data_IF_940464578511
#
_entry.id   IF_940464578511
#
_cell.length_a   1.000
_cell.length_b   1.000
_cell.length_c   1.000
_cell.angle_alpha   90.00
_cell.angle_beta   90.00
_cell.angle_gamma   90.00
#
_symmetry.space_group_name_H-M   'P 1'
#
loop_
_entity.id
_entity.type
_entity.pdbx_description
1 polymer ?
#
# COMPACT_ATOMS: atom_id res chain seq x y z
N UNK A 1 27.88 -59.07 48.47
CA UNK A 1 28.39 -57.70 47.82
C UNK A 1 28.01 -58.42 46.71
N UNK A 2 26.60 -57.99 45.48
CA UNK A 2 26.78 -58.13 44.29
C UNK A 2 26.05 -56.70 43.87
N UNK A 3 25.98 -55.82 43.09
CA UNK A 3 25.81 -54.95 43.04
C UNK A 3 24.46 -55.22 42.02
N UNK A 4 23.21 -54.24 41.98
CA UNK A 4 22.06 -53.88 41.13
C UNK A 4 21.67 -52.87 40.64
N UNK A 5 22.57 -52.51 39.49
CA UNK A 5 22.51 -51.21 38.72
C UNK A 5 21.00 -51.07 38.49
N UNK A 6 20.51 -49.70 38.90
CA UNK A 6 18.76 -49.30 38.29
C UNK A 6 19.32 -48.16 36.82
N UNK A 7 18.97 -49.03 35.82
CA UNK A 7 18.46 -48.41 34.65
C UNK A 7 17.57 -47.14 34.77
N UNK A 8 17.63 -45.53 35.10
CA UNK A 8 16.73 -44.93 34.82
C UNK A 8 16.37 -44.29 33.22
N UNK A 9 15.75 -45.22 32.66
CA UNK A 9 15.34 -44.52 31.42
C UNK A 9 14.54 -43.22 31.14
N UNK A 10 15.23 -42.25 30.93
CA UNK A 10 14.84 -40.72 30.89
C UNK A 10 14.12 -40.77 29.29
N UNK A 11 12.98 -40.89 29.14
CA UNK A 11 12.14 -40.15 28.35
C UNK A 11 12.73 -38.53 28.06
N UNK A 12 13.36 -38.24 26.41
CA UNK A 12 13.47 -37.04 26.51
C UNK A 12 11.64 -36.62 25.71
N UNK A 13 10.88 -36.31 26.28
CA UNK A 13 9.91 -35.52 25.70
C UNK A 13 9.96 -34.06 24.74
N UNK A 14 10.35 -34.57 23.45
CA UNK A 14 10.35 -32.87 22.59
C UNK A 14 8.83 -32.31 22.56
N UNK A 15 8.92 -31.11 23.35
CA UNK A 15 7.57 -30.22 23.44
C UNK A 15 7.53 -29.41 22.24
N UNK A 16 6.49 -29.94 21.24
CA UNK A 16 6.17 -29.76 19.88
C UNK A 16 5.19 -28.22 19.93
N UNK A 17 6.21 -27.05 20.13
CA UNK A 17 5.24 -25.56 20.04
C UNK A 17 4.75 -25.28 18.59
N UNK A 18 3.67 -25.96 18.98
CA UNK A 18 2.62 -25.21 17.84
C UNK A 18 2.79 -23.96 17.09
N UNK A 19 3.36 -24.02 15.84
CA UNK A 19 3.35 -22.68 15.05
C UNK A 19 1.66 -22.15 15.04
N UNK A 20 1.60 -21.49 15.79
CA UNK A 20 0.39 -20.34 15.40
C UNK A 20 0.18 -20.35 14.33
N UNK A 21 -1.04 -20.75 13.33
CA UNK A 21 -1.16 -20.78 11.76
C UNK A 21 -1.83 -19.01 12.16
N UNK A 22 -0.97 -17.90 11.30
CA UNK A 22 -2.05 -16.94 11.32
C UNK A 22 -3.30 -17.23 10.53
N UNK A 23 -4.49 -16.44 11.06
CA UNK A 23 -5.81 -16.91 10.88
C UNK A 23 -6.02 -15.97 9.75
N UNK A 24 -6.23 -17.10 8.38
CA UNK A 24 -7.20 -15.99 7.29
C UNK A 24 -8.33 -14.95 7.70
N UNK A 25 -7.91 -14.10 6.75
CA UNK A 25 -9.01 -13.28 6.99
C UNK A 25 -10.55 -13.55 6.97
N UNK A 26 -11.55 -13.92 7.74
CA UNK A 26 -12.28 -14.00 7.50
C UNK A 26 -13.21 -13.22 6.71
N UNK A 27 -13.66 -13.69 6.12
CA UNK A 27 -14.54 -12.96 4.48
C UNK A 27 -16.07 -13.10 5.02
N UNK A 28 -16.54 -12.22 5.08
CA UNK A 28 -18.40 -12.45 5.73
C UNK A 28 -19.06 -12.80 4.00
N UNK A 29 -19.52 -13.54 4.09
CA UNK A 29 -20.29 -14.42 2.65
C UNK A 29 -21.50 -13.75 2.36
N UNK A 30 -21.64 -12.81 3.27
CA UNK A 30 -23.35 -11.98 3.21
C UNK A 30 -23.05 -10.95 2.43
N UNK A 31 -23.98 -10.24 1.17
CA UNK A 31 -23.77 -9.21 0.65
C UNK A 31 -24.84 -7.99 1.11
N UNK A 32 -24.55 -7.01 1.49
CA UNK A 32 -25.28 -6.20 2.48
C UNK A 32 -25.35 -5.25 1.66
N UNK A 33 -27.18 -5.24 0.99
CA UNK A 33 -27.66 -4.15 0.46
C UNK A 33 -27.30 -2.84 1.30
N UNK A 34 -26.84 -1.69 0.66
CA UNK A 34 -26.45 -0.63 1.04
C UNK A 34 -27.04 1.01 0.29
N UNK A 35 -27.22 2.26 0.56
CA UNK A 35 -27.47 3.72 -0.02
C UNK A 35 -25.86 4.18 -0.45
N UNK A 36 -26.14 5.11 -1.19
CA UNK A 36 -24.62 6.10 -1.42
C UNK A 36 -24.70 6.71 -0.56
N UNK A 37 -25.16 7.16 0.84
CA UNK A 37 -24.29 7.64 1.69
C UNK A 37 -23.73 6.77 2.61
N UNK A 38 -23.51 5.14 2.37
CA UNK A 38 -23.12 3.99 3.87
C UNK A 38 -21.78 4.31 2.98
N UNK A 39 -20.83 4.51 4.74
CA UNK A 39 -19.34 4.52 4.71
C UNK A 39 -18.77 3.05 5.37
N UNK A 40 -17.53 3.03 6.22
CA UNK A 40 -16.96 1.89 6.70
C UNK A 40 -16.62 2.02 7.52
N UNK A 41 -17.34 3.46 8.52
CA UNK A 41 -16.66 4.15 9.69
C UNK A 41 -17.23 3.29 10.92
N UNK A 42 -18.39 2.56 10.60
CA UNK A 42 -18.26 1.21 11.75
C UNK A 42 -17.56 -0.01 11.64
N UNK A 43 -16.41 -0.40 10.64
CA UNK A 43 -15.40 -1.08 10.83
C UNK A 43 -13.98 -0.81 10.60
N UNK A 44 -13.97 0.57 11.21
CA UNK A 44 -12.84 1.41 11.31
C UNK A 44 -11.54 0.09 12.09
N UNK A 45 -11.69 -0.65 12.94
CA UNK A 45 -11.38 -1.38 13.96
C UNK A 45 -11.00 -2.50 13.56
N UNK A 46 -11.82 -2.99 12.42
CA UNK A 46 -11.50 -4.58 11.93
C UNK A 46 -10.84 -4.80 10.81
N UNK A 47 -9.72 -4.60 10.94
CA UNK A 47 -8.16 -4.56 10.20
C UNK A 47 -7.83 -5.62 9.68
N UNK A 48 -7.89 -5.51 8.48
CA UNK A 48 -7.81 -7.13 7.48
C UNK A 48 -9.23 -7.87 6.92
N UNK A 49 -10.65 -7.75 7.79
CA UNK A 49 -11.76 -7.93 7.77
C UNK A 49 -12.45 -7.61 6.42
N UNK A 50 -13.28 -8.43 5.93
CA UNK A 50 -13.86 -7.65 4.57
C UNK A 50 -14.99 -7.96 4.27
N UNK A 51 -15.52 -7.11 4.03
CA UNK A 51 -16.78 -6.90 4.05
C UNK A 51 -17.26 -6.62 2.03
N UNK A 52 -18.56 -7.01 2.22
CA UNK A 52 -19.49 -7.34 0.88
C UNK A 52 -21.03 -6.56 0.72
N UNK A 53 -20.63 -5.68 0.13
CA UNK A 53 -21.94 -4.80 -0.92
C UNK A 53 -22.44 -4.51 -1.83
N UNK A 54 -23.80 -4.39 -1.73
CA UNK A 54 -24.74 -4.22 -3.20
C UNK A 54 -25.12 -2.45 -3.46
N UNK A 55 -24.38 -2.23 -3.97
CA UNK A 55 -24.59 -0.21 -4.26
C UNK A 55 -25.58 -0.81 -5.39
N UNK A 56 -26.88 0.31 -5.18
CA UNK A 56 -28.43 0.48 -6.06
C UNK A 56 -27.69 1.33 -7.15
N UNK A 57 -28.33 1.08 -8.45
CA UNK A 57 -28.38 1.93 -9.33
C UNK A 57 -29.05 3.53 -9.33
N UNK A 58 -28.50 4.32 -10.70
CA UNK A 58 -28.89 5.80 -10.41
C UNK A 58 -28.91 6.80 -8.49
N UNK A 59 -27.43 5.90 -8.25
CA UNK A 59 -27.54 7.11 -6.88
C UNK A 59 -26.87 8.11 -7.54
N UNK A 60 -26.32 8.79 -6.25
CA UNK A 60 -25.11 10.46 -6.36
C UNK A 60 -24.48 10.21 -5.71
N UNK A 61 -23.25 10.72 -6.73
CA UNK A 61 -21.88 10.67 -6.13
C UNK A 61 -21.62 11.84 -4.63
N UNK A 62 -20.83 12.03 -4.04
CA UNK A 62 -20.30 12.84 -2.68
C UNK A 62 -19.18 12.84 -2.76
N UNK A 63 -18.56 13.74 -2.22
CA UNK A 63 -17.15 13.98 -1.81
C UNK A 63 -16.40 12.75 -0.98
N UNK A 64 -15.28 12.35 -1.29
CA UNK A 64 -14.82 10.87 -0.61
C UNK A 64 -13.42 11.27 -0.85
N UNK A 65 -12.55 10.62 0.22
CA UNK A 65 -10.91 11.20 0.16
C UNK A 65 -10.24 9.94 -0.08
N UNK A 66 -9.28 10.07 -0.86
CA UNK A 66 -8.25 9.14 -1.29
C UNK A 66 -8.37 8.67 -2.40
N UNK A 67 -7.68 7.71 -2.99
CA UNK A 67 -7.55 7.05 -4.47
C UNK A 67 -7.09 5.69 -4.05
N UNK A 68 -7.16 4.62 -4.39
CA UNK A 68 -6.98 3.33 -3.87
C UNK A 68 -6.95 2.91 -3.11
N UNK A 69 -6.83 3.67 -1.76
CA UNK A 69 -7.23 3.40 -0.43
C UNK A 69 -8.62 4.59 -0.01
N UNK A 70 -9.58 4.26 0.41
CA UNK A 70 -10.49 5.32 0.84
C UNK A 70 -10.23 5.20 1.60
N UNK A 71 -10.93 6.42 2.62
CA UNK A 71 -11.20 6.60 4.18
C UNK A 71 -12.19 6.11 4.28
N UNK A 72 -12.35 5.16 5.32
CA UNK A 72 -13.79 4.72 5.58
C UNK A 72 -15.24 5.57 5.97
N UNK A 73 -14.55 7.08 6.43
CA UNK A 73 -16.26 8.19 6.19
C UNK A 73 -16.11 8.31 5.00
N UNK A 74 -15.58 7.71 3.89
CA UNK A 74 -15.92 7.73 1.99
C UNK A 74 -17.19 7.09 1.87
N UNK A 75 -18.05 7.49 1.17
CA UNK A 75 -19.41 6.69 0.30
C UNK A 75 -18.49 5.42 -0.63
N UNK A 76 -18.87 4.21 0.21
CA UNK A 76 -18.22 2.81 -0.64
C UNK A 76 -19.06 2.96 -1.99
N UNK A 77 -19.81 3.36 -2.21
CA UNK A 77 -20.42 3.31 -3.88
C UNK A 77 -19.76 4.39 -4.53
N UNK A 78 -19.43 5.95 -3.75
CA UNK A 78 -18.47 6.67 -4.52
C UNK A 78 -17.16 6.66 -4.93
N UNK A 79 -16.45 5.68 -3.77
CA UNK A 79 -15.55 5.21 -4.09
C UNK A 79 -15.23 4.14 -5.32
N UNK A 80 -16.17 3.38 -5.04
CA UNK A 80 -16.37 2.10 -6.11
C UNK A 80 -16.61 2.65 -7.69
N UNK A 81 -17.17 4.03 -7.51
CA UNK A 81 -17.60 4.62 -9.03
C UNK A 81 -16.13 5.32 -9.56
N UNK A 82 -15.31 5.71 -8.04
CA UNK A 82 -13.91 6.49 -8.53
C UNK A 82 -13.17 5.58 -9.10
N UNK A 83 -12.88 3.96 -8.75
CA UNK A 83 -12.31 3.19 -8.57
C UNK A 83 -12.59 2.52 -9.92
N UNK A 84 -13.45 2.87 -10.86
CA UNK A 84 -13.82 2.00 -12.32
C UNK A 84 -14.35 0.94 -11.77
N UNK A 85 -15.03 0.37 -10.71
CA UNK A 85 -15.67 -0.66 -10.62
C UNK A 85 -16.80 -0.81 -11.02
N UNK A 86 -17.39 -0.07 -10.71
CA UNK A 86 -19.16 0.17 -11.25
C UNK A 86 -19.23 1.73 -11.79
N UNK A 87 -20.52 1.58 -12.23
CA UNK A 87 -20.89 3.14 -13.11
C UNK A 87 -22.24 3.29 -11.67
N UNK A 88 -22.54 5.09 -12.06
CA UNK A 88 -23.20 5.38 -11.37
C UNK A 88 -24.97 4.81 -11.65
N UNK A 89 -25.26 4.24 -13.14
CA UNK A 89 -26.82 4.07 -13.43
C UNK A 89 -26.93 2.41 -13.58
N UNK A 90 -25.39 2.00 -13.12
CA UNK A 90 -25.64 0.13 -13.04
C UNK A 90 -25.20 -0.20 -11.69
N UNK A 91 -24.79 0.83 -10.91
CA UNK A 91 -24.64 0.39 -9.38
C UNK A 91 -23.50 -1.01 -9.58
N UNK A 92 -23.82 -1.87 -8.30
CA UNK A 92 -22.82 -3.00 -8.56
C UNK A 92 -23.02 -3.95 -7.31
N UNK A 93 -21.71 -4.56 -6.91
CA UNK A 93 -21.57 -5.53 -5.57
C UNK A 93 -20.12 -5.05 -5.92
N UNK A 94 -19.24 -4.54 -4.69
CA UNK A 94 -18.07 -4.50 -4.32
C UNK A 94 -18.00 -4.97 -3.21
N UNK A 95 -16.36 -5.55 -2.83
CA UNK A 95 -16.30 -5.86 -1.20
C UNK A 95 -14.74 -5.24 -1.07
N UNK A 96 -14.86 -4.87 -0.18
CA UNK A 96 -14.17 -3.87 0.60
C UNK A 96 -12.87 -4.63 1.54
N UNK A 97 -12.12 -4.15 1.99
CA UNK A 97 -11.18 -4.77 2.97
C UNK A 97 -10.81 -3.83 3.92
N UNK A 98 -10.59 -3.63 4.89
CA UNK A 98 -10.26 -2.74 5.87
C UNK A 98 -8.91 -2.45 6.30
N UNK A 99 -8.50 -1.13 5.90
CA UNK A 99 -6.86 -1.20 6.30
C UNK A 99 -6.43 -0.30 7.12
N UNK A 100 -5.32 -0.14 7.64
CA UNK A 100 -4.83 0.48 8.62
C UNK A 100 -4.87 2.19 8.55
N UNK A 101 -4.59 3.03 9.45
CA UNK A 101 -4.01 3.91 8.60
C UNK A 101 -3.14 4.74 8.35
N UNK A 102 -3.25 5.16 6.88
CA UNK A 102 -2.47 5.92 6.30
C UNK A 102 -2.98 7.24 5.64
N UNK A 103 -1.84 8.00 5.26
CA UNK A 103 -2.22 9.08 3.95
C UNK A 103 -2.94 9.00 2.85
N UNK A 104 -3.64 9.52 2.62
CA UNK A 104 -4.99 9.40 1.43
C UNK A 104 -4.79 10.39 0.59
N UNK A 105 -4.49 9.73 -0.64
CA UNK A 105 -4.19 11.17 -1.67
C UNK A 105 -5.40 11.19 -2.86
N UNK A 106 -5.62 11.99 -2.95
CA UNK A 106 -7.00 12.63 -3.68
C UNK A 106 -6.35 12.89 -5.07
N UNK A 107 -7.29 12.24 -6.12
CA UNK A 107 -7.10 12.36 -7.61
C UNK A 107 -8.84 12.36 -8.07
N UNK A 108 -8.34 12.32 -9.69
CA UNK A 108 -9.64 12.59 -10.37
C UNK A 108 -9.56 11.26 -11.59
N UNK A 109 -10.79 10.57 -11.38
CA UNK A 109 -10.96 9.26 -11.75
C UNK A 109 -12.50 8.63 -12.13
N UNK A 110 -12.63 8.54 -13.49
CA UNK A 110 -14.40 8.30 -13.79
C UNK A 110 -14.82 9.68 -13.47
N UNK A 111 -15.07 10.67 -13.77
CA UNK A 111 -15.06 11.98 -13.53
C UNK A 111 -15.53 12.20 -12.21
N UNK A 112 -15.09 11.32 -10.79
CA UNK A 112 -15.28 11.72 -9.26
C UNK A 112 -14.08 12.11 -9.54
N UNK A 113 -13.97 13.24 -8.54
CA UNK A 113 -12.87 14.12 -7.66
C UNK A 113 -13.05 14.00 -6.61
N UNK A 114 -11.45 13.10 -5.57
CA UNK A 114 -11.28 13.20 -4.84
C UNK A 114 -10.37 13.85 -3.92
N UNK A 115 -10.44 14.24 -2.52
CA UNK A 115 -9.50 14.89 -1.42
C UNK A 115 -8.54 14.07 -1.15
N UNK A 116 -7.50 14.86 -0.72
CA UNK A 116 -6.49 14.08 0.30
C UNK A 116 -6.31 14.35 1.69
N UNK A 117 -5.88 13.17 2.66
CA UNK A 117 -6.36 12.80 3.79
C UNK A 117 -5.66 12.63 4.59
N UNK A 118 -4.67 13.16 5.32
CA UNK A 118 -3.78 12.77 6.15
C UNK A 118 -4.46 11.77 7.48
N UNK A 119 -3.97 10.61 7.88
CA UNK A 119 -3.93 9.70 9.22
C UNK A 119 -5.24 9.36 8.98
N UNK A 120 -6.02 8.42 8.45
CA UNK A 120 -7.33 7.99 8.55
C UNK A 120 -7.38 6.44 8.09
N UNK A 121 -7.73 6.07 8.76
CA UNK A 121 -8.38 4.07 8.42
C UNK A 121 -8.92 4.24 6.90
N UNK A 122 -8.45 3.00 6.51
CA UNK A 122 -8.86 3.16 5.12
C UNK A 122 -9.50 1.91 4.36
N UNK A 123 -9.94 1.83 3.91
CA UNK A 123 -10.43 0.50 2.73
C UNK A 123 -9.86 0.53 1.58
N UNK A 124 -9.92 -0.52 0.71
CA UNK A 124 -9.36 -0.70 -0.66
C UNK A 124 -10.16 -2.30 -1.25
N UNK A 125 -10.99 -2.10 -2.56
CA UNK A 125 -11.81 -2.78 -2.72
C UNK A 125 -10.51 -4.18 -3.18
N UNK A 126 -11.18 -5.26 -2.89
CA UNK A 126 -10.94 -6.74 -2.99
C UNK A 126 -11.60 -7.89 -3.62
N UNK A 127 -11.19 -8.71 -3.83
CA UNK A 127 -11.89 -9.97 -5.10
C UNK A 127 -12.16 -11.14 -3.30
N UNK A 128 -13.23 -10.91 -3.05
CA UNK A 128 -14.05 -11.77 -2.03
C UNK A 128 -13.34 -13.02 -2.09
N UNK A 129 -12.93 -13.59 -2.57
CA UNK A 129 -12.74 -15.16 -2.84
C UNK A 129 -11.20 -15.24 -2.50
N UNK A 130 -10.08 -14.39 -3.23
CA UNK A 130 -9.00 -14.48 -3.15
C UNK A 130 -8.54 -13.75 -1.84
N UNK A 131 -9.14 -12.40 -1.38
CA UNK A 131 -8.76 -11.04 -0.74
C UNK A 131 -7.85 -10.59 -1.65
N UNK A 132 -7.66 -11.14 -3.05
CA UNK A 132 -6.35 -9.80 -3.82
C UNK A 132 -7.10 -8.56 -4.21
N UNK A 133 -6.09 -7.44 -4.14
CA UNK A 133 -7.06 -6.06 -4.47
C UNK A 133 -7.44 -6.03 -6.01
N UNK A 134 -8.69 -5.24 -6.03
CA UNK A 134 -9.37 -5.28 -7.47
C UNK A 134 -8.52 -4.00 -8.46
N UNK A 135 -8.32 -3.00 -7.61
CA UNK A 135 -7.71 -2.07 -7.55
C UNK A 135 -6.35 -2.61 -7.19
N UNK A 136 -5.80 -3.31 -8.05
CA UNK A 136 -4.38 -3.66 -8.11
C UNK A 136 -3.53 -2.20 -8.11
N UNK A 137 -2.86 -1.57 -7.33
CA UNK A 137 -2.32 -0.40 -7.81
C UNK A 137 -0.75 -1.29 -8.13
N UNK A 138 -0.42 -1.60 -9.64
CA UNK A 138 0.93 -2.38 -10.23
C UNK A 138 1.68 -0.77 -9.45
N UNK A 139 0.84 0.19 -10.04
CA UNK A 139 1.00 1.49 -9.39
C UNK A 139 0.43 2.51 -8.00
N UNK A 140 1.18 2.19 -7.14
CA UNK A 140 0.28 3.26 -5.91
C UNK A 140 0.58 4.75 -6.25
N UNK A 141 -0.41 5.60 -5.63
CA UNK A 141 0.19 7.09 -5.66
C UNK A 141 0.80 7.54 -4.60
N UNK A 142 1.91 8.59 -4.45
CA UNK A 142 2.67 8.38 -3.24
C UNK A 142 2.97 10.35 -3.35
N UNK A 143 2.77 11.10 -2.19
CA UNK A 143 3.79 12.01 -2.10
C UNK A 143 4.75 11.99 -2.43
N UNK A 144 5.45 13.02 -1.96
CA UNK A 144 6.86 13.53 -2.02
C UNK A 144 7.53 13.25 -1.17
N UNK A 145 7.44 13.43 -0.17
CA UNK A 145 8.07 12.66 1.53
C UNK A 145 7.99 11.23 1.13
N UNK A 146 7.13 10.64 0.44
CA UNK A 146 7.34 9.09 0.21
C UNK A 146 8.87 8.27 -0.01
N UNK A 147 9.26 7.74 0.89
CA UNK A 147 10.34 6.77 0.57
C UNK A 147 10.19 5.05 0.53
N UNK A 148 10.73 4.21 0.19
CA UNK A 148 11.10 2.81 0.11
C UNK A 148 11.58 1.75 1.29
N UNK A 149 11.45 2.27 2.66
CA UNK A 149 11.39 1.69 3.91
C UNK A 149 10.90 0.41 4.36
N UNK A 150 9.43 0.63 3.68
CA UNK A 150 8.56 -0.15 3.92
C UNK A 150 8.68 -1.48 3.16
N UNK A 151 9.32 -1.47 2.25
CA UNK A 151 9.85 -2.46 1.23
C UNK A 151 11.27 -3.28 1.58
N UNK A 152 12.07 -2.77 2.83
CA UNK A 152 13.35 -3.32 3.39
C UNK A 152 12.97 -4.94 3.22
N UNK A 153 13.83 -5.63 2.76
CA UNK A 153 14.00 -6.71 2.71
C UNK A 153 13.56 -7.72 1.61
N UNK A 154 12.74 -6.78 0.98
CA UNK A 154 12.07 -7.72 -0.28
C UNK A 154 12.88 -7.59 -1.92
N UNK A 155 14.18 -7.88 -1.51
CA UNK A 155 15.41 -7.97 -2.78
C UNK A 155 14.67 -8.02 -4.02
N UNK A 156 15.26 -7.51 -4.83
CA UNK A 156 14.84 -7.59 -6.40
C UNK A 156 13.19 -7.42 -6.76
N UNK A 157 12.76 -7.35 -5.59
CA UNK A 157 10.81 -7.17 -5.95
C UNK A 157 11.02 -5.72 -6.41
N UNK A 158 9.92 -5.61 -7.47
CA UNK A 158 9.58 -4.18 -8.09
C UNK A 158 8.30 -3.35 -7.60
N UNK A 159 8.38 -2.38 -7.26
CA UNK A 159 7.04 -1.57 -6.94
C UNK A 159 6.95 -0.55 -8.10
N UNK A 160 5.52 -0.58 -8.51
CA UNK A 160 5.39 1.08 -8.89
C UNK A 160 4.55 1.78 -8.36
N UNK A 161 4.91 3.13 -8.81
CA UNK A 161 4.20 4.26 -7.54
C UNK A 161 4.17 5.87 -8.88
N UNK A 162 3.23 6.45 -8.71
CA UNK A 162 2.53 7.90 -8.96
C UNK A 162 3.02 8.41 -8.48
N UNK A 163 4.19 9.18 -8.65
CA UNK A 163 4.07 10.88 -7.94
C UNK A 163 3.26 11.62 -8.56
N UNK A 164 2.86 12.40 -7.51
CA UNK A 164 1.61 13.77 -7.69
C UNK A 164 2.74 14.80 -8.52
N UNK A 165 2.34 15.57 -9.18
CA UNK A 165 2.48 16.78 -9.60
C UNK A 165 2.80 17.79 -8.50
N UNK A 166 3.78 18.53 -8.76
CA UNK A 166 3.94 19.98 -8.13
C UNK A 166 4.66 20.35 -7.01
N UNK A 167 5.12 18.84 -6.29
CA UNK A 167 5.78 18.43 -5.19
C UNK A 167 7.00 19.32 -4.68
N UNK A 168 7.39 18.74 -3.67
CA UNK A 168 8.74 19.39 -2.75
C UNK A 168 9.93 18.56 -3.55
N UNK A 169 10.91 19.27 -3.85
CA UNK A 169 12.42 18.59 -3.40
C UNK A 169 12.74 18.15 -2.15
N UNK A 170 13.03 16.71 -1.72
CA UNK A 170 13.88 16.81 -0.67
C UNK A 170 15.51 16.46 -1.01
N UNK A 171 15.99 15.78 0.44
CA UNK A 171 17.57 15.43 0.19
C UNK A 171 17.41 14.09 0.43
N UNK A 172 17.75 13.75 -0.62
CA UNK A 172 18.31 12.22 -1.19
C UNK A 172 19.45 11.94 -1.32
N UNK A 173 19.96 10.24 -1.18
CA UNK A 173 21.13 10.07 -1.30
C UNK A 173 21.70 8.44 -2.39
N UNK A 174 22.41 8.93 -3.15
CA UNK A 174 22.82 7.96 -3.61
C UNK A 174 22.41 8.94 -5.53
N UNK A 175 23.32 8.11 -6.52
CA UNK A 175 22.86 8.27 -8.11
C UNK A 175 22.80 6.68 -8.90
N UNK A 176 21.65 6.62 -9.84
CA UNK A 176 21.12 5.68 -10.35
C UNK A 176 20.61 4.53 -9.47
N UNK A 177 21.50 4.23 -8.00
CA UNK A 177 21.56 3.16 -6.97
C UNK A 177 21.14 4.37 -5.92
N UNK A 178 19.84 4.32 -5.43
CA UNK A 178 19.18 5.37 -4.47
C UNK A 178 19.31 4.92 -2.80
N UNK A 179 20.00 5.55 -1.82
CA UNK A 179 19.16 4.79 -0.29
C UNK A 179 17.93 4.76 0.12
N UNK A 180 17.22 3.44 0.34
CA UNK A 180 15.86 3.06 0.45
C UNK A 180 15.24 4.02 1.47
N UNK A 181 15.69 5.19 2.22
CA UNK A 181 15.18 6.37 2.73
C UNK A 181 14.86 7.26 2.01
N UNK A 182 15.48 7.54 0.20
CA UNK A 182 15.12 8.27 0.03
C UNK A 182 13.77 8.82 -0.75
N UNK A 183 13.31 9.82 -1.04
CA UNK A 183 12.13 10.31 -1.42
C UNK A 183 12.46 9.77 -2.80
N UNK A 184 11.14 8.76 -3.32
CA UNK A 184 10.98 8.04 -4.70
C UNK A 184 11.03 8.94 -5.78
N UNK A 185 10.03 10.04 -5.14
CA UNK A 185 9.69 11.24 -6.44
C UNK A 185 11.01 12.28 -6.53
N UNK A 186 11.72 12.64 -5.47
CA UNK A 186 12.82 13.37 -5.55
C UNK A 186 13.94 12.15 -6.56
N UNK A 187 14.23 11.19 -6.17
CA UNK A 187 15.06 9.94 -7.16
C UNK A 187 14.52 10.40 -8.08
N UNK A 188 13.21 10.29 -8.64
CA UNK A 188 12.95 10.24 -9.79
C UNK A 188 13.01 11.23 -10.77
N UNK A 189 12.95 12.20 -10.50
CA UNK A 189 13.48 13.59 -10.71
C UNK A 189 14.95 13.65 -11.10
N UNK A 190 15.89 13.33 -9.91
CA UNK A 190 17.18 13.46 -10.42
C UNK A 190 17.52 12.40 -11.69
N UNK A 191 16.90 11.01 -11.55
CA UNK A 191 17.20 10.05 -12.54
C UNK A 191 16.26 10.90 -13.95
N UNK A 192 15.96 11.50 -13.83
CA UNK A 192 15.14 12.17 -15.36
C UNK A 192 14.13 11.24 -15.19
N UNK A 193 13.68 10.86 -14.86
CA UNK A 193 12.07 10.03 -14.71
C UNK A 193 10.67 10.69 -15.14
N UNK A 194 10.92 12.17 -14.33
CA UNK A 194 9.89 12.36 -14.07
C UNK A 194 10.40 14.16 -14.08
N UNK A 195 9.15 14.77 -14.03
CA UNK A 195 9.50 16.60 -13.67
C UNK A 195 8.57 17.00 -12.24
N UNK A 196 9.32 17.56 -11.72
CA UNK A 196 8.70 17.86 -10.88
C UNK A 196 6.97 18.70 -10.83
N UNK A 197 6.57 19.24 -11.75
CA UNK A 197 6.07 20.04 -12.78
C UNK A 197 4.35 18.84 -12.86
N UNK A 198 5.17 17.92 -13.69
CA UNK A 198 4.03 16.79 -13.90
C UNK A 198 3.91 15.78 -13.14
N UNK A 199 5.27 15.10 -12.17
CA UNK A 199 4.97 13.88 -11.73
C UNK A 199 5.12 12.85 -12.79
N UNK A 200 4.67 11.91 -12.22
CA UNK A 200 4.51 10.65 -13.03
C UNK A 200 4.35 9.09 -12.26
N UNK A 201 4.99 8.23 -13.15
CA UNK A 201 4.19 6.97 -12.80
C UNK A 201 6.26 6.34 -13.04
N UNK A 202 6.64 5.79 -11.91
CA UNK A 202 8.17 5.23 -12.07
C UNK A 202 7.83 3.34 -11.58
N UNK A 203 8.56 2.80 -11.51
CA UNK A 203 8.92 1.38 -11.41
C UNK A 203 10.32 1.52 -10.60
N UNK A 204 10.44 0.57 -9.33
CA UNK A 204 11.57 0.54 -8.56
C UNK A 204 11.81 -0.50 -7.89
N UNK A 205 12.81 -0.72 -8.26
CA UNK A 205 13.53 -2.13 -7.48
C UNK A 205 14.17 -2.06 -6.35
N UNK A 206 14.31 -3.01 -5.52
CA UNK A 206 14.85 -2.76 -4.23
C UNK A 206 16.22 -3.78 -4.13
N UNK A 207 17.52 -3.01 -3.60
CA UNK A 207 18.10 -3.80 -3.66
C UNK A 207 19.07 -3.76 -2.53
N UNK A 208 20.44 -4.36 -2.21
CA UNK A 208 20.97 -4.09 -1.18
C UNK A 208 22.41 -3.70 -0.78
N UNK A 209 22.64 -2.60 -1.89
CA UNK A 209 23.75 -1.42 -2.17
C UNK A 209 23.80 -0.61 -0.77
N UNK A 210 24.94 -0.65 0.13
CA UNK A 210 25.21 0.64 1.39
C UNK A 210 26.12 1.72 0.96
N UNK A 211 26.79 1.98 -0.15
CA UNK A 211 27.75 2.45 -0.48
C UNK A 211 26.92 3.65 -1.69
N UNK A 212 26.70 5.32 -1.42
CA UNK A 212 25.72 5.92 -2.59
C UNK A 212 26.80 7.25 -2.59
N UNK A 213 26.93 6.78 -4.06
CA UNK A 213 27.96 8.41 -4.46
C UNK A 213 26.71 9.94 -4.91
N UNK A 214 27.30 10.66 -3.96
CA UNK A 214 26.08 11.65 -4.59
C UNK A 214 26.18 12.63 -5.87
N UNK A 215 25.60 13.32 -6.67
CA UNK A 215 25.76 14.18 -8.45
C UNK A 215 24.42 15.15 -8.19
N UNK A 216 24.97 15.86 -8.92
CA UNK A 216 23.85 16.46 -9.46
C UNK A 216 23.19 16.20 -11.13
N UNK A 217 21.95 16.54 -11.05
CA UNK A 217 21.32 15.85 -12.10
C UNK A 217 19.91 16.04 -12.33
N UNK A 218 19.38 16.78 -13.36
CA UNK A 218 18.38 17.05 -13.34
C UNK A 218 18.14 18.47 -12.50
N UNK A 219 18.90 19.21 -12.23
CA UNK A 219 18.13 20.50 -11.29
C UNK A 219 18.40 19.60 -9.54
N UNK A 220 18.64 18.31 -10.08
CA UNK A 220 18.66 17.92 -8.24
C UNK A 220 19.93 17.71 -7.70
N UNK A 221 20.10 17.88 -6.68
CA UNK A 221 21.67 17.72 -5.62
C UNK A 221 21.37 16.38 -4.64
N UNK A 222 21.72 15.38 -5.78
CA UNK A 222 22.24 14.50 -3.98
C UNK A 222 23.52 14.30 -3.12
N UNK A 223 23.37 13.84 -1.93
CA UNK A 223 24.11 13.35 -1.10
C UNK A 223 25.03 12.04 -1.29
N UNK A 224 26.43 12.06 -0.66
CA UNK A 224 26.95 10.52 -0.52
C UNK A 224 26.00 9.81 1.04
N UNK A 225 26.14 8.85 0.93
CA UNK A 225 25.81 7.82 2.32
C UNK A 225 26.73 6.81 2.11
N UNK A 226 27.09 6.18 3.77
CA UNK A 226 27.23 4.58 4.01
C UNK A 226 26.45 4.36 4.84
N UNK A 227 26.29 2.80 4.88
CA UNK A 227 25.72 2.00 6.13
C UNK A 227 24.19 2.02 5.81
N UNK A 228 23.24 2.22 4.91
CA UNK A 228 22.32 2.15 4.63
C UNK A 228 21.36 0.93 4.92
N UNK A 229 22.40 -0.06 4.61
CA UNK A 229 21.81 -1.29 4.51
C UNK A 229 20.52 -2.04 3.09
N UNK A 230 20.16 -1.43 2.81
CA UNK A 230 19.43 -1.28 1.57
C UNK A 230 19.04 0.14 0.45
N UNK A 231 18.79 -0.46 -0.52
CA UNK A 231 18.61 0.38 -2.35
C UNK A 231 17.79 0.13 -2.26
N UNK A 232 17.28 1.24 -3.54
CA UNK A 232 16.53 0.71 -4.76
C UNK A 232 16.82 1.70 -6.09
N UNK A 233 16.49 0.54 -6.98
CA UNK A 233 17.23 1.40 -8.32
C UNK A 233 15.62 1.52 -9.66
N UNK A 234 15.63 3.12 -10.15
CA UNK A 234 14.95 3.00 -11.39
C UNK A 234 15.02 1.49 -12.48
N UNK A 235 13.55 1.07 -13.11
CA UNK A 235 13.56 0.09 -13.83
C UNK A 235 13.53 1.56 -15.04
N UNK A 236 13.84 0.58 -16.68
CA UNK A 236 14.36 1.47 -18.24
C UNK A 236 12.42 2.06 -18.21
#
# INVERSE_FOLDING_TARGET
MISKQALILSLLLSSFVPTTAIAAPRSSSVIKEINWNTDATSHRSQIGQIFSYRCPPNGRVSVIYGSDFYSTGSSICTAAVHAGLITVPAGGIVAIQIQPETILFGTTQSSVRTRSLSSSPSFLFVNPATSAPLTDPKIRIIGWGTDANHQRGRLDQEFSYRCLPNGEISTIYGTDVYSIGSSICTAAVHAGKITVKDGGTVTIRIGSEQNFTGTTRNGVRTRNLRGSGASFTFLL
#
